data_IF_804214886830
#
_entry.id   IF_804214886830
#
_cell.length_a   1.000
_cell.length_b   1.000
_cell.length_c   1.000
_cell.angle_alpha   90.00
_cell.angle_beta   90.00
_cell.angle_gamma   90.00
#
_symmetry.space_group_name_H-M   'P 1'
#
loop_
_entity.id
_entity.type
_entity.pdbx_description
1 polymer ?
#
# COMPACT_ATOMS: atom_id res chain seq x y z
N UNK A 1 2.59 15.68 -22.08
CA UNK A 1 2.01 14.64 -20.97
C UNK A 1 1.67 15.77 -19.91
N UNK A 2 0.53 15.69 -19.06
CA UNK A 2 0.18 16.50 -17.88
C UNK A 2 1.36 15.39 -17.51
N UNK A 3 1.96 15.54 -16.19
CA UNK A 3 2.73 14.37 -15.01
C UNK A 3 1.19 13.95 -14.33
N UNK A 4 0.93 13.15 -14.46
CA UNK A 4 0.33 12.04 -13.86
C UNK A 4 0.94 12.28 -12.03
N UNK A 5 -0.12 12.96 -11.67
CA UNK A 5 -0.07 13.17 -10.03
C UNK A 5 0.12 11.78 -9.21
N UNK A 6 0.83 10.50 -9.77
CA UNK A 6 0.64 9.43 -9.31
C UNK A 6 1.07 9.20 -7.99
N UNK A 7 0.36 8.84 -6.76
CA UNK A 7 1.05 8.61 -5.59
C UNK A 7 2.16 7.25 -5.28
N UNK A 8 2.84 7.25 -4.78
CA UNK A 8 3.48 5.79 -4.43
C UNK A 8 3.29 4.73 -3.46
N UNK A 9 2.39 4.09 -3.82
CA UNK A 9 2.37 3.08 -1.92
C UNK A 9 3.31 1.47 -1.82
N UNK A 10 4.24 1.69 -1.01
CA UNK A 10 4.55 0.56 -0.55
C UNK A 10 4.05 0.15 0.58
N UNK A 11 3.82 -1.56 0.16
CA UNK A 11 3.57 -2.37 0.72
C UNK A 11 4.17 -3.03 1.72
N UNK A 12 4.34 -3.39 2.73
CA UNK A 12 5.33 -4.84 3.26
C UNK A 12 4.26 -6.04 3.42
N UNK A 13 4.52 -6.83 3.41
CA UNK A 13 3.65 -8.26 3.61
C UNK A 13 4.05 -8.83 4.97
N UNK A 14 3.64 -8.76 5.92
CA UNK A 14 4.31 -9.56 7.18
C UNK A 14 3.09 -10.33 7.26
N UNK A 15 3.91 -11.29 8.31
CA UNK A 15 2.35 -12.83 7.95
C UNK A 15 0.70 -11.86 8.86
N UNK A 16 0.75 -11.67 9.44
CA UNK A 16 -0.70 -11.39 10.17
C UNK A 16 -1.00 -9.66 9.82
N UNK A 17 0.23 -8.88 9.24
CA UNK A 17 -0.05 -7.38 8.92
C UNK A 17 0.32 -6.91 8.02
N UNK A 18 -0.04 -5.98 7.00
CA UNK A 18 0.37 -5.03 6.05
C UNK A 18 0.82 -3.99 6.24
N UNK A 19 1.94 -3.56 6.55
CA UNK A 19 2.26 -2.27 6.51
C UNK A 19 2.36 -1.51 5.37
N UNK A 20 1.56 -0.21 5.43
CA UNK A 20 1.43 0.60 4.15
C UNK A 20 1.66 2.10 4.39
N UNK A 21 2.65 2.50 3.49
CA UNK A 21 3.37 3.71 3.07
C UNK A 21 2.45 4.53 1.80
N UNK A 22 1.95 5.48 1.95
CA UNK A 22 1.92 6.27 0.41
C UNK A 22 2.11 7.55 1.00
N UNK A 23 3.34 7.67 -1.00
CA UNK A 23 4.00 9.52 -0.79
C UNK A 23 3.65 9.90 -1.54
N UNK A 24 2.38 11.12 -1.45
CA UNK A 24 1.99 11.84 -2.30
C UNK A 24 3.04 12.43 -3.24
N UNK A 25 1.80 12.98 -4.42
CA UNK A 25 2.93 13.63 -5.47
C UNK A 25 3.58 14.96 -4.86
N UNK A 26 2.92 15.28 -4.03
CA UNK A 26 3.35 16.79 -3.09
C UNK A 26 4.52 16.73 -2.02
N UNK A 27 4.90 15.49 -2.06
CA UNK A 27 6.02 15.00 -0.88
C UNK A 27 5.61 14.75 0.64
N UNK A 28 4.10 14.97 0.87
CA UNK A 28 3.81 14.27 1.94
C UNK A 28 3.17 12.84 2.06
N UNK A 29 3.44 11.86 3.19
CA UNK A 29 3.24 10.56 3.23
C UNK A 29 2.42 10.35 4.34
N UNK A 30 1.34 9.44 4.29
CA UNK A 30 0.90 8.92 5.05
C UNK A 30 0.71 7.27 5.58
N UNK A 31 0.69 6.59 6.80
CA UNK A 31 1.08 5.16 7.04
C UNK A 31 -0.41 4.51 7.24
N UNK A 32 -0.65 3.42 7.27
CA UNK A 32 -1.55 2.42 7.89
C UNK A 32 -1.13 0.72 7.79
N UNK A 33 -1.76 0.73 8.90
CA UNK A 33 -1.42 -0.80 9.03
C UNK A 33 -2.71 -1.84 8.55
N UNK A 34 -2.77 -2.44 7.72
CA UNK A 34 -3.60 -3.34 7.37
C UNK A 34 -3.94 -4.64 8.01
N UNK A 35 -4.38 -5.76 8.11
CA UNK A 35 -4.81 -7.28 8.32
C UNK A 35 -4.61 -8.07 7.22
N UNK A 36 -3.48 -9.29 7.21
CA UNK A 36 -3.41 -10.12 6.33
C UNK A 36 -5.12 -11.01 5.79
N UNK A 37 -6.27 -10.36 6.83
CA UNK A 37 -7.65 -11.29 6.77
C UNK A 37 -8.42 -10.67 5.76
N UNK A 38 -9.47 -10.95 5.08
CA UNK A 38 -9.84 -10.81 3.89
C UNK A 38 -10.62 -9.21 4.33
N UNK A 39 -11.56 -9.05 5.33
CA UNK A 39 -11.92 -7.81 6.10
C UNK A 39 -10.70 -6.67 5.68
N UNK A 40 -9.06 -7.09 6.13
CA UNK A 40 -8.15 -6.34 6.13
C UNK A 40 -7.46 -5.98 4.69
N UNK A 41 -7.95 -7.18 3.83
CA UNK A 41 -7.63 -6.95 2.43
C UNK A 41 -8.32 -5.94 1.80
N UNK A 42 -9.77 -6.37 2.10
CA UNK A 42 -10.86 -5.42 1.62
C UNK A 42 -10.66 -3.88 1.91
N UNK A 43 -10.34 -3.39 3.40
CA UNK A 43 -9.73 -2.27 3.82
C UNK A 43 -8.63 -1.66 2.89
N UNK A 44 -7.70 -2.13 2.90
CA UNK A 44 -6.65 -2.05 2.13
C UNK A 44 -7.26 -1.60 0.42
N UNK A 45 -7.63 -2.09 0.00
CA UNK A 45 -8.36 -2.41 -1.72
C UNK A 45 -9.12 -0.90 -1.11
N UNK A 46 -9.99 -0.82 -0.16
CA UNK A 46 -10.98 0.72 -0.40
C UNK A 46 -10.10 1.98 -0.03
N UNK A 47 -8.70 1.96 0.54
CA UNK A 47 -7.89 2.74 1.23
C UNK A 47 -6.90 3.05 -0.12
N UNK A 48 -7.09 2.54 -1.34
CA UNK A 48 -5.95 2.61 -2.32
C UNK A 48 -6.88 3.46 -3.51
N UNK A 49 -5.83 4.21 -4.26
CA UNK A 49 -6.32 5.03 -5.30
C UNK A 49 -6.49 4.44 -6.37
N UNK A 50 -7.17 4.12 -7.56
CA UNK A 50 -7.00 4.35 -8.87
C UNK A 50 -5.86 4.50 -9.85
N UNK A 51 -5.21 6.07 -9.26
CA UNK A 51 -3.91 6.31 -10.10
C UNK A 51 -2.77 5.83 -9.11
N UNK A 52 -2.85 5.31 -7.80
CA UNK A 52 -1.51 4.62 -7.05
C UNK A 52 -0.80 3.96 -7.80
N UNK A 53 0.57 3.91 -7.67
CA UNK A 53 1.48 3.00 -8.26
C UNK A 53 2.19 2.34 -6.88
N UNK A 54 1.14 0.80 -7.03
CA UNK A 54 2.04 0.26 -5.71
C UNK A 54 3.40 -0.91 -6.08
N UNK A 55 3.92 -0.66 -4.86
CA UNK A 55 5.24 -1.39 -4.67
C UNK A 55 4.73 -2.59 -3.45
N UNK A 56 4.71 -3.87 -4.21
CA UNK A 56 4.50 -4.90 -2.59
C UNK A 56 5.73 -5.47 -2.91
N UNK A 57 6.09 -5.54 -1.36
CA UNK A 57 7.13 -6.68 -1.08
C UNK A 57 6.60 -7.50 0.26
N UNK A 58 6.92 -8.95 -0.59
CA UNK A 58 6.42 -9.80 0.08
C UNK A 58 7.84 -10.07 0.52
N UNK A 59 8.52 -10.10 1.76
CA UNK A 59 9.74 -10.64 2.23
C UNK A 59 9.76 -12.32 1.80
N UNK A 60 11.30 -13.32 1.83
CA UNK A 60 10.88 -14.27 2.00
C UNK A 60 10.18 -15.03 2.75
N UNK A 61 9.49 -15.44 3.15
CA UNK A 61 8.53 -15.79 4.36
C UNK A 61 8.42 -17.03 3.90
N UNK A 62 8.98 -18.52 4.32
CA UNK A 62 8.88 -19.56 4.42
C UNK A 62 7.60 -19.77 5.08
N UNK A 63 6.50 -20.71 4.16
CA UNK A 63 5.31 -21.46 4.28
C UNK A 63 5.63 -22.40 5.04
#
# INVERSE_FOLDING_TARGET
>A
MKSQDSNYVGIDCGKKSLEVIRINSEGSYERQQFSTTEIGISKLINWLNPNDVVGLEAGSQSF
#
